data_IF_977060341237
#
_entry.id   IF_977060341237
#
_cell.length_a   1.000
_cell.length_b   1.000
_cell.length_c   1.000
_cell.angle_alpha   90.00
_cell.angle_beta   90.00
_cell.angle_gamma   90.00
#
_symmetry.space_group_name_H-M   'P 1'
#
loop_
_entity.id
_entity.type
_entity.pdbx_description
1 polymer ?
#
# COMPACT_ATOMS: atom_id res chain seq x y z
N UNK A 1 -0.28 -0.91 31.71
CA UNK A 1 -0.47 -0.70 30.90
C UNK A 1 0.95 -1.18 30.00
N UNK A 2 -0.19 -2.23 29.44
CA UNK A 2 1.03 -3.73 29.28
C UNK A 2 1.49 -3.75 27.92
N UNK A 3 3.21 -3.26 27.71
CA UNK A 3 3.73 -3.41 26.36
C UNK A 3 3.93 -4.67 26.08
N UNK A 4 3.62 -4.97 24.46
CA UNK A 4 3.94 -5.82 23.77
C UNK A 4 3.88 -5.38 22.32
N UNK A 5 3.56 -4.14 21.84
CA UNK A 5 3.42 -3.96 20.41
C UNK A 5 4.86 -4.14 19.80
N UNK A 6 4.47 -5.15 18.88
CA UNK A 6 5.79 -6.14 18.11
C UNK A 6 5.96 -5.16 16.94
N UNK A 7 7.07 -4.70 16.88
CA UNK A 7 7.68 -4.08 15.43
C UNK A 7 7.44 -4.68 14.17
N UNK A 8 6.93 -4.02 13.29
CA UNK A 8 6.58 -4.63 12.12
C UNK A 8 7.77 -5.24 11.07
N UNK A 9 8.31 -6.74 11.35
CA UNK A 9 9.15 -7.01 10.41
C UNK A 9 8.90 -7.27 9.16
N UNK A 10 10.74 -7.00 8.41
CA UNK A 10 10.54 -7.54 6.97
C UNK A 10 9.82 -5.88 6.08
N UNK A 11 10.08 -4.78 6.52
CA UNK A 11 10.08 -3.83 5.64
C UNK A 11 10.83 -3.60 4.76
N UNK A 12 10.55 -3.06 3.40
CA UNK A 12 12.11 -3.21 2.90
C UNK A 12 12.25 -1.61 2.58
N UNK A 13 13.36 -1.42 2.87
CA UNK A 13 14.50 -0.30 3.01
C UNK A 13 13.52 0.95 1.75
N UNK A 14 13.83 2.60 2.63
CA UNK A 14 13.01 3.94 1.62
C UNK A 14 14.84 4.36 1.75
N UNK A 15 14.69 4.57 0.15
CA UNK A 15 16.17 5.27 -0.19
C UNK A 15 17.19 5.24 0.57
N UNK A 16 17.61 3.38 0.78
CA UNK A 16 18.70 2.99 1.30
C UNK A 16 18.56 3.03 2.88
N UNK A 17 17.46 3.92 3.52
CA UNK A 17 17.25 3.53 4.85
C UNK A 17 16.76 2.42 5.46
N UNK A 18 16.75 1.73 6.75
CA UNK A 18 16.04 1.18 7.15
C UNK A 18 14.78 1.09 8.09
N UNK A 19 13.97 1.36 7.67
CA UNK A 19 12.63 1.26 8.74
C UNK A 19 12.61 0.15 9.91
N UNK A 20 12.09 0.94 10.60
CA UNK A 20 11.32 0.33 11.95
C UNK A 20 10.30 1.01 12.21
N UNK A 21 9.02 0.32 12.43
CA UNK A 21 8.35 0.75 12.72
C UNK A 21 7.08 0.10 13.38
N UNK A 22 5.99 0.73 14.12
CA UNK A 22 5.16 -0.08 15.39
C UNK A 22 3.88 0.94 15.47
N UNK A 23 3.15 -0.02 15.35
CA UNK A 23 2.03 0.61 15.54
C UNK A 23 1.08 0.12 16.87
N UNK A 24 1.20 1.00 17.88
CA UNK A 24 0.93 1.06 19.35
C UNK A 24 0.07 2.70 19.76
N UNK A 25 -0.61 3.21 18.74
CA UNK A 25 -1.52 4.29 18.85
C UNK A 25 -3.05 3.56 18.85
N UNK A 26 -3.58 2.31 19.08
CA UNK A 26 -4.48 2.02 19.66
C UNK A 26 -5.20 2.12 18.42
N UNK A 27 -6.31 2.75 18.17
CA UNK A 27 -7.68 3.12 17.14
C UNK A 27 -7.47 3.91 15.87
N UNK A 28 -6.25 4.67 16.39
CA UNK A 28 -5.48 6.16 15.90
C UNK A 28 -4.79 5.84 14.53
N UNK A 29 -5.86 6.78 13.32
CA UNK A 29 -5.42 6.74 11.77
C UNK A 29 -4.05 7.41 12.00
N UNK A 30 -2.91 7.08 10.91
CA UNK A 30 -2.04 7.66 10.71
C UNK A 30 -1.37 6.78 9.11
N UNK A 31 -0.71 8.17 8.61
CA UNK A 31 -0.55 8.22 7.36
C UNK A 31 0.81 7.12 7.33
N UNK A 32 1.66 6.62 7.96
CA UNK A 32 2.12 5.70 8.11
C UNK A 32 1.70 4.47 7.69
N UNK A 33 0.77 3.93 7.22
CA UNK A 33 -0.25 2.99 6.91
C UNK A 33 0.20 2.72 5.25
N UNK A 34 0.50 3.49 4.70
CA UNK A 34 1.38 3.51 3.34
C UNK A 34 2.46 2.76 3.31
N UNK A 35 3.54 2.56 4.47
CA UNK A 35 4.99 1.58 4.31
C UNK A 35 3.85 -0.01 4.37
N UNK A 36 3.06 -0.14 5.17
CA UNK A 36 2.38 -1.13 5.83
C UNK A 36 1.85 -1.49 4.01
N UNK A 37 1.19 -0.72 3.35
CA UNK A 37 0.24 -1.46 2.68
C UNK A 37 1.37 -1.41 1.26
N UNK A 38 2.64 -0.77 0.96
CA UNK A 38 3.31 -0.98 0.21
C UNK A 38 3.72 -2.35 0.34
N UNK A 39 4.45 -2.91 1.37
CA UNK A 39 5.12 -4.09 1.00
C UNK A 39 4.06 -5.04 0.65
N UNK A 40 2.65 -4.82 1.42
CA UNK A 40 1.57 -6.17 0.99
C UNK A 40 1.50 -5.51 -0.55
N UNK A 41 1.32 -4.80 -1.30
CA UNK A 41 1.30 -4.54 -2.64
C UNK A 41 2.42 -5.01 -3.59
N UNK A 42 3.83 -5.04 -3.14
CA UNK A 42 4.96 -5.45 -3.57
C UNK A 42 5.48 -6.86 -3.52
N UNK A 43 3.97 -7.44 -2.31
CA UNK A 43 3.96 -9.20 -2.33
C UNK A 43 3.11 -9.56 -3.35
N UNK A 44 1.86 -9.21 -3.33
CA UNK A 44 0.47 -9.34 -3.65
C UNK A 44 0.29 -9.01 -4.75
N UNK A 45 0.87 -8.09 -5.18
CA UNK A 45 -0.39 -6.98 -6.58
C UNK A 45 -1.65 -7.04 -6.43
N UNK A 46 -1.64 -6.11 -5.28
CA UNK A 46 -3.26 -6.07 -4.73
C UNK A 46 -3.99 -5.64 -5.94
N UNK A 47 -3.41 -4.15 -6.57
CA UNK A 47 -3.70 -3.18 -7.31
C UNK A 47 -3.94 -4.11 -8.99
N UNK A 48 -2.83 -5.11 -9.32
CA UNK A 48 -3.33 -6.17 -9.88
C UNK A 48 -4.60 -7.03 -10.29
N UNK A 49 -4.49 -7.29 -9.29
CA UNK A 49 -5.49 -8.13 -8.99
C UNK A 49 -7.01 -8.08 -8.89
N UNK A 50 -6.79 -6.50 -8.19
CA UNK A 50 -8.36 -5.91 -8.18
C UNK A 50 -8.46 -5.62 -9.47
N UNK A 51 -7.60 -4.82 -10.58
CA UNK A 51 -7.95 -4.45 -12.53
C UNK A 51 -8.10 -5.64 -12.70
N UNK A 52 -7.62 -7.09 -12.38
CA UNK A 52 -8.15 -8.18 -13.32
C UNK A 52 -10.22 -8.39 -12.81
N UNK A 53 -9.82 -8.47 -12.07
CA UNK A 53 -11.41 -8.21 -12.21
C UNK A 53 -12.34 -7.62 -11.90
N UNK A 54 -12.33 -6.44 -13.17
CA UNK A 54 -12.84 -5.29 -13.79
C UNK A 54 -12.60 -5.29 -15.26
N UNK A 55 -14.13 -4.97 -16.38
CA UNK A 55 -14.10 -5.62 -17.31
C UNK A 55 -13.50 -3.75 -18.07
N UNK A 56 -12.58 -3.53 -18.17
CA UNK A 56 -12.48 -1.91 -18.82
C UNK A 56 -12.22 -2.43 -20.19
N UNK A 57 -13.41 -1.14 -20.70
CA UNK A 57 -13.92 -0.96 -22.09
C UNK A 57 -12.90 0.26 -22.56
N UNK A 58 -12.18 0.78 -22.11
CA UNK A 58 -11.06 1.66 -22.81
C UNK A 58 -10.26 0.50 -23.12
N UNK A 59 -9.79 1.82 -25.01
CA UNK A 59 -9.20 1.02 -26.06
C UNK A 59 -7.35 1.78 -25.15
N UNK A 60 -6.74 0.70 -25.11
CA UNK A 60 -5.00 0.68 -24.44
C UNK A 60 -4.51 1.36 -24.84
N UNK A 61 -4.68 2.43 -26.45
CA UNK A 61 -3.62 2.97 -26.65
C UNK A 61 -4.55 5.02 -26.93
N UNK A 62 -5.27 4.73 -25.83
CA UNK A 62 -6.15 6.14 -25.39
C UNK A 62 -6.15 6.03 -24.08
N UNK A 63 -4.96 5.36 -22.87
CA UNK A 63 -5.44 6.14 -22.11
C UNK A 63 -3.49 6.11 -21.37
N UNK A 64 -3.50 6.75 -20.74
CA UNK A 64 -1.65 6.59 -20.21
C UNK A 64 -1.10 5.97 -19.04
N UNK A 65 -2.52 5.67 -18.09
CA UNK A 65 -2.37 4.97 -16.57
C UNK A 65 -3.25 3.81 -17.02
N UNK A 66 -2.87 2.50 -16.99
CA UNK A 66 -3.62 1.13 -16.30
C UNK A 66 -5.12 1.57 -15.46
N UNK A 67 -5.79 0.96 -15.38
CA UNK A 67 -6.39 0.69 -14.34
C UNK A 67 -5.82 -0.10 -13.33
N UNK A 68 -4.78 -0.61 -13.26
CA UNK A 68 -4.04 -0.82 -11.87
C UNK A 68 -3.05 0.08 -11.59
N UNK A 69 -2.82 1.29 -12.26
CA UNK A 69 -1.89 2.29 -11.91
C UNK A 69 -3.02 3.21 -11.08
N UNK A 70 -4.18 3.51 -11.46
CA UNK A 70 -4.88 4.25 -11.11
C UNK A 70 -5.55 3.78 -9.49
N UNK A 71 -5.62 1.94 -9.47
CA UNK A 71 -5.71 1.41 -8.29
C UNK A 71 -5.06 1.42 -7.37
N UNK A 72 -4.17 1.62 -7.65
CA UNK A 72 -2.47 1.38 -7.06
C UNK A 72 -2.06 2.61 -6.58
N UNK A 73 -2.83 4.03 -7.21
CA UNK A 73 -2.30 5.34 -6.36
C UNK A 73 -3.52 5.42 -5.42
N UNK A 74 -4.47 5.04 -5.95
CA UNK A 74 -6.13 5.24 -5.21
C UNK A 74 -5.59 4.46 -3.22
N UNK A 75 -5.34 3.09 -3.35
CA UNK A 75 -5.06 2.27 -2.52
C UNK A 75 -3.90 3.37 -1.66
N UNK A 76 -2.60 3.70 -2.29
CA UNK A 76 -1.47 4.26 -1.60
C UNK A 76 -2.63 5.70 -1.21
N UNK A 77 -3.18 6.16 -1.51
CA UNK A 77 -3.90 7.72 -0.78
C UNK A 77 -4.37 7.59 0.02
N UNK A 78 -5.20 6.35 0.21
CA UNK A 78 -6.20 5.51 1.31
C UNK A 78 -5.51 6.07 2.14
N UNK A 79 -4.29 5.08 1.99
CA UNK A 79 -3.68 4.60 3.22
C UNK A 79 -2.46 6.00 3.85
N UNK A 80 -2.60 6.81 3.61
CA UNK A 80 -2.15 7.84 3.66
C UNK A 80 -2.84 8.89 4.40
N UNK A 81 -4.35 8.90 4.22
CA UNK A 81 -5.05 9.12 5.18
C UNK A 81 -5.92 10.52 4.58
#
# INVERSE_FOLDING_TARGET
>A
MDGSTLPLTGLSPVSGKRIDASFDGGLLSSDGCILLLREVEQRLGVADRMAACVNDPCAPDHITHSLADIIRFRLMMIAAG
#
